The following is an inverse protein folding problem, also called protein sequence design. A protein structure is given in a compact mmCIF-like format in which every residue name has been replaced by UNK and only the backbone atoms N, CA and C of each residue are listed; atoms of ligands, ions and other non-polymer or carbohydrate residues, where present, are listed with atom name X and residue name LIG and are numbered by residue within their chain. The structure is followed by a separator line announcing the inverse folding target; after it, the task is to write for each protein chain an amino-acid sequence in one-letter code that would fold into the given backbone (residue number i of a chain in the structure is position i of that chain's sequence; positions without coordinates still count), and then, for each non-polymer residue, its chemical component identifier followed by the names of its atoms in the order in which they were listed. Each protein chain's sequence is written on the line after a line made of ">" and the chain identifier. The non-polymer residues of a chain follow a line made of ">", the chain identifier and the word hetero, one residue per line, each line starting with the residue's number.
data_IF_562217201723
#
_entry.id   IF_562217201723
#
_cell.length_a   1.000
_cell.length_b   1.000
_cell.length_c   1.000
_cell.angle_alpha   90.00
_cell.angle_beta   90.00
_cell.angle_gamma   90.00
#
_symmetry.space_group_name_H-M   'P 1'
#
loop_
_entity.id
_entity.type
_entity.pdbx_description
1 polymer ?
#
# COMPACT_ATOMS: atom_id res chain seq x y z
N UNK A 1 3.29 -27.31 -13.93
CA UNK A 1 4.26 -27.53 -13.49
C UNK A 1 4.21 -27.29 -11.80
N UNK A 2 3.74 -27.98 -10.87
CA UNK A 2 3.67 -27.35 -9.61
C UNK A 2 4.70 -27.78 -9.04
N UNK A 3 5.81 -26.90 -8.41
CA UNK A 3 6.79 -27.04 -7.34
C UNK A 3 6.25 -27.91 -6.47
N UNK A 4 6.70 -29.20 -5.76
CA UNK A 4 6.41 -29.54 -4.75
C UNK A 4 7.32 -28.64 -3.56
N UNK A 5 6.44 -28.35 -2.86
CA UNK A 5 6.63 -27.65 -0.90
C UNK A 5 7.13 -28.88 -0.29
N UNK A 6 8.50 -28.76 -0.19
CA UNK A 6 9.45 -29.72 0.58
C UNK A 6 9.62 -28.69 1.90
N UNK A 7 8.59 -29.57 3.09
CA UNK A 7 9.12 -28.61 4.94
C UNK A 7 10.12 -28.59 4.73
N UNK A 8 10.67 -27.39 4.99
CA UNK A 8 12.19 -26.78 5.30
C UNK A 8 12.55 -27.25 6.36
N UNK A 9 13.35 -28.04 7.06
CA UNK A 9 14.21 -28.14 7.88
C UNK A 9 15.25 -26.82 8.54
N UNK A 10 15.23 -26.05 8.80
CA UNK A 10 15.91 -24.55 9.01
C UNK A 10 17.08 -24.47 8.71
N UNK A 11 17.85 -25.33 8.11
CA UNK A 11 19.27 -25.59 7.14
C UNK A 11 18.98 -24.90 6.10
N UNK A 12 17.27 -24.91 5.43
CA UNK A 12 17.42 -24.46 3.91
C UNK A 12 16.94 -22.81 3.84
N UNK A 13 17.42 -22.13 4.83
CA UNK A 13 17.34 -21.03 4.47
C UNK A 13 18.57 -20.25 3.63
N UNK A 14 17.67 -18.80 2.99
CA UNK A 14 18.84 -18.32 2.64
C UNK A 14 19.90 -17.86 2.81
N UNK A 15 20.95 -18.00 2.38
CA UNK A 15 22.64 -17.15 2.70
C UNK A 15 22.82 -16.79 1.37
N UNK A 16 23.87 -15.80 1.70
CA UNK A 16 24.80 -14.58 1.15
C UNK A 16 26.00 -16.34 0.60
N UNK A 17 26.54 -16.62 1.53
CA UNK A 17 26.99 -17.72 0.82
C UNK A 17 26.83 -19.28 0.18
N UNK A 18 25.81 -19.44 0.37
CA UNK A 18 24.88 -20.38 -0.20
C UNK A 18 24.38 -20.39 -2.24
N UNK A 19 23.97 -18.39 -2.11
CA UNK A 19 24.22 -17.80 -3.35
C UNK A 19 25.11 -17.95 -4.26
N UNK A 20 26.42 -17.49 -3.21
CA UNK A 20 28.11 -17.52 -4.01
C UNK A 20 28.04 -18.75 -4.06
N UNK A 21 27.63 -19.81 -3.35
CA UNK A 21 28.36 -21.21 -3.80
C UNK A 21 27.90 -21.73 -4.91
N UNK A 22 26.34 -21.56 -5.01
CA UNK A 22 25.54 -21.97 -6.65
C UNK A 22 26.27 -20.88 -7.59
N UNK A 23 26.50 -19.76 -7.59
CA UNK A 23 27.20 -18.90 -8.60
C UNK A 23 29.05 -18.92 -9.37
N UNK A 24 29.34 -19.91 -7.87
CA UNK A 24 31.00 -20.02 -8.14
C UNK A 24 31.03 -21.22 -9.06
N UNK A 25 29.44 -22.22 -9.17
CA UNK A 25 30.00 -23.01 -10.33
C UNK A 25 29.25 -23.01 -11.58
N UNK A 26 29.04 -21.68 -11.58
CA UNK A 26 28.40 -21.00 -12.78
C UNK A 26 29.18 -21.18 -14.26
N UNK A 27 28.52 -21.51 -15.63
CA UNK A 27 29.36 -21.43 -16.58
C UNK A 27 28.60 -19.77 -17.09
N UNK A 28 27.74 -19.26 -17.21
CA UNK A 28 26.63 -18.47 -17.41
C UNK A 28 25.22 -18.16 -16.71
N UNK A 29 25.19 -16.93 -16.35
CA UNK A 29 23.57 -16.49 -16.20
C UNK A 29 23.11 -15.87 -17.23
N UNK A 30 21.71 -16.42 -17.11
CA UNK A 30 20.57 -15.69 -17.84
C UNK A 30 19.58 -14.68 -17.46
N UNK A 31 19.37 -13.35 -17.62
CA UNK A 31 18.46 -13.07 -16.77
C UNK A 31 17.48 -12.41 -17.65
N UNK A 32 16.22 -12.71 -17.80
CA UNK A 32 15.11 -12.39 -18.42
C UNK A 32 13.70 -11.78 -18.08
N UNK A 33 13.67 -10.37 -18.60
CA UNK A 33 12.64 -9.32 -18.15
C UNK A 33 11.37 -10.07 -18.12
N UNK A 34 11.25 -11.19 -17.73
CA UNK A 34 9.66 -12.13 -17.20
C UNK A 34 9.66 -13.19 -16.30
N UNK A 35 8.72 -13.40 -15.90
CA UNK A 35 8.11 -14.67 -15.24
C UNK A 35 8.77 -15.46 -15.39
N UNK A 36 9.10 -16.79 -14.54
CA UNK A 36 9.41 -17.87 -15.02
C UNK A 36 9.04 -19.06 -15.74
N UNK A 37 7.35 -18.80 -16.18
CA UNK A 37 6.68 -19.27 -16.81
C UNK A 37 6.92 -18.73 -18.46
N UNK A 38 7.60 -17.67 -18.70
CA UNK A 38 7.48 -17.13 -19.86
C UNK A 38 9.08 -16.52 -20.37
N UNK A 39 10.18 -17.10 -19.67
CA UNK A 39 11.58 -17.05 -19.34
C UNK A 39 12.48 -17.67 -20.74
N UNK A 40 11.47 -18.74 -21.11
CA UNK A 40 12.57 -19.41 -22.33
C UNK A 40 11.66 -18.52 -24.23
N UNK A 41 10.93 -17.93 -23.73
CA UNK A 41 10.68 -17.16 -24.76
C UNK A 41 11.67 -16.42 -25.23
N UNK A 42 11.82 -16.41 -26.90
CA UNK A 42 12.45 -16.08 -27.85
C UNK A 42 12.95 -14.57 -28.00
N UNK A 43 11.46 -13.91 -27.84
CA UNK A 43 11.52 -12.42 -27.94
C UNK A 43 11.58 -11.39 -27.07
N UNK A 44 11.71 -11.78 -25.33
CA UNK A 44 12.08 -10.85 -24.48
C UNK A 44 13.42 -10.76 -24.19
N UNK A 45 13.38 -9.11 -23.68
CA UNK A 45 14.88 -8.63 -23.20
C UNK A 45 15.72 -9.40 -22.23
N UNK A 46 17.09 -9.68 -22.90
CA UNK A 46 18.09 -10.50 -21.93
C UNK A 46 19.22 -9.91 -21.64
N UNK A 47 19.75 -10.85 -20.98
CA UNK A 47 21.28 -10.50 -20.44
C UNK A 47 21.65 -11.77 -20.43
N UNK A 48 23.04 -12.04 -20.79
CA UNK A 48 23.90 -13.24 -20.50
C UNK A 48 24.74 -12.77 -20.29
N UNK A 49 25.22 -13.41 -18.78
CA UNK A 49 26.46 -12.54 -17.96
C UNK A 49 27.42 -14.59 -17.91
N UNK A 50 28.74 -14.03 -18.19
CA UNK A 50 29.71 -14.68 -18.01
C UNK A 50 31.37 -14.40 -17.36
N UNK A 51 31.82 -15.20 -16.95
CA UNK A 51 33.31 -15.13 -16.28
C UNK A 51 32.93 -14.47 -15.41
N UNK A 52 33.90 -12.71 -15.13
CA UNK A 52 34.23 -12.03 -14.41
C UNK A 52 32.88 -11.69 -14.14
N UNK A 53 32.12 -11.05 -14.70
CA UNK A 53 30.94 -10.39 -14.34
C UNK A 53 30.18 -11.06 -13.12
N UNK A 54 30.29 -12.95 -13.54
CA UNK A 54 28.90 -13.55 -13.07
C UNK A 54 29.51 -12.92 -10.63
N UNK A 55 30.44 -12.45 -10.79
CA UNK A 55 31.68 -12.64 -9.26
C UNK A 55 30.83 -11.14 -9.19
N UNK A 56 30.90 -9.97 -9.64
CA UNK A 56 29.89 -8.66 -9.68
C UNK A 56 28.31 -8.95 -9.25
N UNK A 57 27.80 -9.83 -10.23
CA UNK A 57 26.25 -10.09 -9.85
C UNK A 57 26.03 -10.55 -8.69
N UNK A 58 27.01 -11.78 -7.96
CA UNK A 58 27.15 -12.71 -6.95
C UNK A 58 27.07 -11.44 -5.80
N UNK A 59 28.20 -10.20 -6.04
CA UNK A 59 27.95 -8.70 -5.38
C UNK A 59 26.47 -8.20 -4.83
N UNK A 60 26.09 -7.98 -6.20
CA UNK A 60 24.33 -7.29 -6.11
C UNK A 60 23.69 -7.79 -5.92
N UNK A 61 23.54 -9.71 -5.91
CA UNK A 61 22.66 -10.49 -5.58
C UNK A 61 22.87 -10.35 -3.82
N UNK A 62 23.51 -10.26 -3.32
CA UNK A 62 23.88 -10.50 -1.72
C UNK A 62 22.58 -10.43 -1.09
N UNK A 63 22.22 -10.81 -0.18
CA UNK A 63 20.69 -10.71 0.72
C UNK A 63 21.29 -10.71 2.16
N UNK A 64 19.63 -10.58 2.89
CA UNK A 64 20.10 -10.54 4.39
C UNK A 64 20.05 -12.12 4.77
N UNK A 65 20.91 -12.79 5.10
CA UNK A 65 20.72 -13.82 5.66
C UNK A 65 19.85 -14.23 6.84
N UNK A 66 18.85 -15.51 6.71
CA UNK A 66 17.92 -15.99 7.41
C UNK A 66 17.05 -16.01 6.75
N UNK A 67 16.51 -14.89 5.99
CA UNK A 67 15.74 -14.78 5.00
C UNK A 67 14.68 -13.87 5.36
N UNK A 68 13.26 -13.51 4.90
CA UNK A 68 11.85 -12.73 5.51
C UNK A 68 11.02 -13.79 6.67
N UNK A 69 11.35 -14.93 6.59
CA UNK A 69 10.45 -15.77 7.12
C UNK A 69 9.30 -16.39 6.83
N UNK A 70 8.90 -15.58 5.95
CA UNK A 70 7.45 -15.86 5.11
C UNK A 70 8.18 -15.97 3.39
N UNK A 71 6.78 -16.53 2.43
CA UNK A 71 6.59 -16.88 1.40
C UNK A 71 6.09 -16.14 0.66
N UNK A 72 5.92 -14.95 0.03
CA UNK A 72 4.97 -14.05 -1.04
C UNK A 72 4.23 -15.16 -1.84
N UNK A 73 3.08 -14.58 -2.30
CA UNK A 73 2.72 -15.28 -3.35
C UNK A 73 2.71 -15.42 -4.75
N UNK A 74 3.27 -14.01 -5.24
CA UNK A 74 3.76 -13.15 -6.13
C UNK A 74 5.01 -14.17 -6.67
N UNK A 75 4.89 -14.51 -8.23
CA UNK A 75 5.96 -15.27 -8.69
C UNK A 75 6.85 -14.16 -8.75
N UNK A 76 7.05 -13.15 -8.72
CA UNK A 76 8.49 -12.57 -9.21
C UNK A 76 9.57 -12.54 -10.81
N UNK A 77 9.76 -11.25 -10.85
CA UNK A 77 10.96 -11.12 -12.32
C UNK A 77 11.30 -10.09 -12.09
N UNK A 78 12.22 -9.90 -12.89
CA UNK A 78 13.20 -10.84 -13.84
C UNK A 78 13.39 -12.09 -13.26
N UNK A 79 14.00 -12.96 -14.04
CA UNK A 79 13.62 -14.58 -13.90
C UNK A 79 15.70 -14.65 -14.21
N UNK A 80 15.99 -15.03 -13.04
CA UNK A 80 17.60 -15.58 -13.31
C UNK A 80 18.13 -16.70 -13.40
N UNK A 81 18.52 -17.22 -14.77
CA UNK A 81 18.67 -18.90 -14.64
C UNK A 81 19.99 -19.16 -14.98
N UNK A 82 20.58 -20.16 -14.16
CA UNK A 82 22.11 -20.40 -13.86
C UNK A 82 22.22 -21.60 -14.31
N UNK A 83 23.41 -21.55 -15.10
CA UNK A 83 23.68 -22.71 -15.91
C UNK A 83 25.60 -22.88 -15.57
N UNK A 84 25.15 -24.73 -15.40
CA UNK A 84 26.84 -25.07 -14.88
C UNK A 84 27.76 -25.19 -16.31
N UNK A 85 28.56 -25.94 -16.51
CA UNK A 85 29.98 -25.74 -17.37
C UNK A 85 29.73 -26.86 -18.64
N UNK A 86 28.76 -28.21 -17.85
CA UNK A 86 28.18 -28.68 -19.25
C UNK A 86 26.83 -27.96 -19.69
N UNK A 87 26.22 -26.76 -19.47
CA UNK A 87 25.07 -26.05 -20.15
C UNK A 87 23.46 -26.73 -18.97
N UNK A 88 23.86 -27.73 -18.20
CA UNK A 88 22.94 -28.28 -17.18
C UNK A 88 22.56 -26.87 -16.55
N UNK A 89 21.03 -27.20 -16.03
CA UNK A 89 20.62 -26.05 -15.08
C UNK A 89 20.93 -25.99 -13.78
N UNK A 90 21.44 -25.30 -13.16
CA UNK A 90 21.86 -25.36 -11.54
C UNK A 90 20.37 -25.22 -10.90
N UNK A 91 20.30 -23.63 -11.22
CA UNK A 91 19.14 -22.95 -10.31
C UNK A 91 18.37 -21.87 -10.90
N UNK A 92 17.61 -21.72 -10.73
CA UNK A 92 16.63 -20.83 -10.77
C UNK A 92 15.73 -19.73 -9.76
N UNK A 93 16.09 -18.33 -10.28
CA UNK A 93 15.71 -16.94 -9.14
C UNK A 93 14.85 -16.75 -9.59
N UNK A 94 14.11 -15.61 -8.98
CA UNK A 94 13.55 -14.27 -9.44
C UNK A 94 13.96 -13.00 -8.51
N UNK A 95 13.54 -11.91 -9.23
CA UNK A 95 13.68 -11.07 -8.07
C UNK A 95 11.82 -10.95 -7.84
N UNK A 96 11.55 -10.49 -6.73
CA UNK A 96 11.27 -10.40 -5.84
C UNK A 96 10.53 -8.55 -5.54
N UNK A 97 9.49 -8.30 -6.00
CA UNK A 97 9.12 -6.58 -5.81
C UNK A 97 10.50 -5.97 -6.26
N UNK A 98 11.18 -6.52 -6.93
CA UNK A 98 12.56 -5.22 -7.16
C UNK A 98 12.93 -4.97 -5.95
N UNK A 99 13.19 -5.85 -4.73
CA UNK A 99 13.35 -5.88 -3.50
C UNK A 99 14.01 -6.54 -2.90
N UNK A 100 13.67 -8.13 -3.15
CA UNK A 100 14.18 -9.50 -2.63
C UNK A 100 14.64 -10.72 -3.72
N UNK A 101 15.17 -11.87 -3.69
CA UNK A 101 15.32 -12.95 -4.45
C UNK A 101 14.22 -14.11 -3.97
N UNK A 102 13.88 -14.50 -5.10
CA UNK A 102 13.19 -15.57 -4.82
C UNK A 102 14.09 -17.28 -5.20
N UNK A 103 13.46 -18.20 -4.68
CA UNK A 103 14.13 -19.74 -5.19
C UNK A 103 15.74 -20.03 -4.50
N UNK A 104 15.93 -19.39 -3.39
CA UNK A 104 17.20 -19.35 -2.62
C UNK A 104 16.79 -20.09 -1.11
N UNK A 105 16.11 -21.44 -1.28
CA UNK A 105 15.92 -22.04 -0.27
C UNK A 105 14.76 -21.74 0.27
N UNK A 106 13.96 -21.67 1.70
CA UNK A 106 13.08 -21.98 2.28
C UNK A 106 12.00 -20.21 2.15
N UNK A 107 12.98 -19.88 2.14
CA UNK A 107 11.90 -18.41 2.09
C UNK A 107 12.11 -17.18 0.95
N UNK A 108 11.48 -15.99 1.03
CA UNK A 108 12.10 -14.84 0.04
C UNK A 108 13.30 -14.56 1.25
N UNK A 109 14.17 -13.49 0.39
CA UNK A 109 15.07 -13.53 0.92
C UNK A 109 15.11 -11.22 0.70
N UNK A 110 16.04 -10.40 1.64
CA UNK A 110 15.46 -9.33 0.90
C UNK A 110 16.88 -9.06 0.45
N UNK A 111 17.23 -8.19 -0.74
CA UNK A 111 18.72 -8.06 -1.08
C UNK A 111 19.07 -7.17 -0.03
N UNK A 112 20.44 -7.21 -0.06
CA UNK A 112 20.99 -5.55 0.79
C UNK A 112 21.59 -4.62 -0.51
N UNK A 113 21.18 -4.74 -1.63
CA UNK A 113 21.04 -3.36 -2.36
C UNK A 113 20.20 -3.52 -3.66
N UNK A 114 18.95 -3.91 -3.44
CA UNK A 114 18.23 -4.03 -4.33
C UNK A 114 18.43 -2.61 -5.68
N UNK A 115 18.55 -1.35 -5.08
CA UNK A 115 18.61 -0.56 -6.59
C UNK A 115 19.98 -0.22 -7.50
N UNK A 116 21.42 -1.08 -6.81
CA UNK A 116 22.51 -1.22 -7.06
C UNK A 116 21.79 -2.11 -8.65
N UNK A 117 21.59 -3.28 -7.81
CA UNK A 117 20.97 -4.76 -9.13
C UNK A 117 20.18 -4.01 -9.82
N UNK A 118 18.72 -3.35 -9.99
CA UNK A 118 18.21 -2.72 -11.13
C UNK A 118 19.09 -1.74 -11.99
N UNK A 119 19.67 -0.79 -11.29
CA UNK A 119 20.70 -0.13 -12.28
C UNK A 119 21.79 -0.80 -13.10
N UNK A 120 22.54 -1.44 -12.46
CA UNK A 120 22.95 -2.70 -13.02
C UNK A 120 22.85 -3.08 -14.46
N UNK A 121 21.28 -3.60 -14.06
CA UNK A 121 20.40 -4.50 -15.41
C UNK A 121 19.99 -3.53 -16.22
N UNK A 122 19.91 -2.21 -15.83
CA UNK A 122 19.70 -1.14 -16.75
C UNK A 122 20.41 -0.57 -17.85
N UNK A 123 21.63 -0.64 -16.66
CA UNK A 123 22.76 -0.46 -17.73
C UNK A 123 23.76 -1.16 -18.99
N UNK A 124 22.72 -2.49 -18.61
CA UNK A 124 22.72 -3.67 -19.52
C UNK A 124 21.40 -3.86 -20.69
N UNK A 125 20.54 -2.64 -20.85
CA UNK A 125 19.50 -2.66 -21.21
C UNK A 125 18.56 -3.57 -20.67
N UNK A 126 18.30 -4.16 -19.52
CA UNK A 126 16.71 -4.50 -18.63
C UNK A 126 16.53 -3.56 -17.71
N UNK A 127 15.54 -2.59 -18.68
CA UNK A 127 15.14 -1.44 -17.61
C UNK A 127 14.15 -1.11 -17.22
N UNK A 128 13.19 -2.65 -16.86
CA UNK A 128 11.37 -2.55 -16.66
C UNK A 128 11.86 -3.06 -15.17
N UNK A 129 12.82 -3.74 -14.63
CA UNK A 129 13.01 -3.19 -12.77
C UNK A 129 12.84 -2.23 -12.62
N UNK A 130 14.20 -1.82 -13.51
CA UNK A 130 14.02 -0.18 -12.64
C UNK A 130 12.83 0.88 -12.54
N UNK A 131 12.24 1.03 -13.86
CA UNK A 131 10.95 1.48 -13.71
C UNK A 131 10.23 1.37 -13.05
N UNK A 132 9.88 -0.10 -12.89
CA UNK A 132 9.09 -0.55 -11.36
C UNK A 132 9.74 0.04 -10.30
N UNK A 133 11.03 -0.21 -9.99
CA UNK A 133 11.37 0.13 -8.81
C UNK A 133 11.01 1.92 -8.17
N UNK A 134 11.17 2.30 -9.52
CA UNK A 134 11.01 4.44 -9.42
C UNK A 134 9.57 4.36 -9.08
N UNK A 135 8.45 3.60 -9.80
CA UNK A 135 7.24 3.80 -9.59
C UNK A 135 6.91 3.48 -8.04
N UNK A 136 7.88 2.18 -7.36
CA UNK A 136 7.21 1.62 -6.32
C UNK A 136 7.36 2.81 -5.29
N UNK A 137 9.46 3.77 -5.47
CA UNK A 137 9.60 4.77 -5.22
C UNK A 137 8.43 6.27 -5.04
N UNK A 138 8.09 6.33 -5.89
CA UNK A 138 7.30 7.59 -5.90
C UNK A 138 5.83 7.05 -4.97
N UNK A 139 5.03 5.66 -5.45
CA UNK A 139 3.77 5.64 -4.45
C UNK A 139 4.18 5.51 -3.07
N UNK A 140 5.42 4.98 -2.66
CA UNK A 140 6.15 5.23 -1.34
C UNK A 140 6.42 6.59 -0.27
N UNK A 141 6.81 7.42 -1.67
CA UNK A 141 7.15 8.88 -0.72
C UNK A 141 5.32 9.62 -1.43
N UNK A 142 4.81 9.35 -1.80
CA UNK A 142 3.70 9.76 -2.29
C UNK A 142 2.64 8.92 -0.81
N UNK A 143 2.68 7.96 0.00
CA UNK A 143 2.07 7.48 1.16
C UNK A 143 2.69 8.25 2.23
N UNK A 144 3.81 8.00 2.20
CA UNK A 144 4.92 9.35 3.52
C UNK A 144 3.72 10.57 3.72
N UNK A 145 4.07 11.24 2.40
CA UNK A 145 3.95 12.94 2.45
C UNK A 145 2.15 12.28 2.90
N UNK A 146 1.29 11.86 2.12
CA UNK A 146 -0.38 11.80 2.81
C UNK A 146 -0.35 11.41 4.33
N UNK A 147 0.86 10.54 4.96
CA UNK A 147 0.26 10.10 6.04
C UNK A 147 0.83 11.22 7.01
N UNK A 148 1.72 12.08 6.61
CA UNK A 148 2.21 13.34 6.98
C UNK A 148 1.66 14.63 7.14
N UNK A 149 0.54 14.69 5.96
CA UNK A 149 -0.34 15.50 5.79
C UNK A 149 -1.48 15.19 6.92
N UNK A 150 -1.90 14.24 6.91
CA UNK A 150 -3.04 13.39 7.23
C UNK A 150 -2.95 13.67 9.39
N UNK A 151 -1.83 13.71 9.62
CA UNK A 151 -1.40 13.80 11.09
C UNK A 151 -1.01 15.36 11.46
N UNK A 152 -0.92 16.41 10.21
CA UNK A 152 -0.51 17.70 10.76
C UNK A 152 -2.07 18.19 10.82
N UNK A 153 -2.91 17.32 9.82
CA UNK A 153 -4.29 17.62 9.45
C UNK A 153 -4.83 17.60 10.93
N UNK A 154 -4.34 17.02 12.46
CA UNK A 154 -5.66 16.65 12.64
C UNK A 154 -5.70 17.82 14.28
N UNK A 155 -6.83 17.90 14.44
CA UNK A 155 -7.46 19.19 15.18
C UNK A 155 -6.43 18.90 16.76
N UNK A 156 -6.18 20.26 17.09
CA UNK A 156 -5.40 20.78 18.40
C UNK A 156 -5.50 19.70 19.41
N UNK A 157 -4.53 19.26 19.96
CA UNK A 157 -4.03 18.62 20.98
C UNK A 157 -4.15 16.82 20.60
N UNK A 158 -5.10 16.04 19.59
CA UNK A 158 -4.23 15.00 19.02
C UNK A 158 -3.45 14.49 17.86
N UNK A 159 -2.64 15.43 17.22
CA UNK A 159 -1.15 15.45 16.70
C UNK A 159 -0.70 13.93 17.18
N UNK A 160 -0.21 13.13 18.35
CA UNK A 160 0.22 12.60 18.76
C UNK A 160 -0.51 11.08 18.64
N UNK A 161 -1.56 11.29 19.45
CA UNK A 161 -2.59 9.91 19.06
C UNK A 161 -3.31 9.52 17.31
N UNK A 162 -2.28 10.66 16.94
CA UNK A 162 -3.31 10.26 14.99
C UNK A 162 -1.51 9.60 14.17
N UNK A 163 -0.36 10.18 15.12
CA UNK A 163 0.17 9.59 14.67
C UNK A 163 0.81 7.75 15.00
N UNK A 164 0.20 7.72 16.25
CA UNK A 164 0.49 6.31 16.65
C UNK A 164 -0.96 5.72 15.50
N UNK A 165 -2.24 6.05 15.52
CA UNK A 165 -3.48 5.48 14.60
C UNK A 165 -2.48 5.11 13.09
N UNK A 166 -1.65 6.29 12.93
CA UNK A 166 -1.54 6.32 11.25
C UNK A 166 0.10 5.27 11.26
N UNK A 167 0.70 5.16 11.96
CA UNK A 167 1.89 3.83 11.92
C UNK A 167 1.34 2.92 11.46
N UNK A 168 2.65 2.90 10.23
CA UNK A 168 2.43 2.04 9.01
C UNK A 168 2.41 0.21 9.58
N UNK A 169 1.90 -1.03 9.21
CA UNK A 169 2.31 -1.99 8.88
C UNK A 169 3.32 -2.84 9.82
N UNK A 170 3.48 -3.41 10.82
CA UNK A 170 4.72 -4.23 11.10
C UNK A 170 4.35 -5.83 10.67
N UNK A 171 5.35 -6.08 10.57
CA UNK A 171 5.94 -7.60 10.19
C UNK A 171 5.02 -8.42 11.21
N UNK A 172 4.54 -8.18 12.89
CA UNK A 172 4.03 -8.61 13.36
C UNK A 172 2.49 -8.97 12.89
N UNK A 173 1.76 -9.19 11.95
CA UNK A 173 0.33 -8.26 11.69
C UNK A 173 -0.50 -8.34 12.80
N UNK A 174 -0.85 -9.18 13.54
CA UNK A 174 -1.69 -9.60 14.91
C UNK A 174 -1.49 -8.36 15.89
N UNK A 175 -0.26 -8.26 16.45
CA UNK A 175 0.19 -7.57 17.20
C UNK A 175 0.23 -6.04 16.71
N UNK A 176 0.84 -5.80 15.49
CA UNK A 176 -0.13 -4.93 14.78
C UNK A 176 -1.50 -4.05 15.03
N UNK A 177 -2.24 -4.62 14.42
CA UNK A 177 -3.81 -4.93 14.26
C UNK A 177 -3.92 -4.24 15.57
N UNK A 178 -4.31 -5.05 16.56
CA UNK A 178 -4.04 -4.67 17.91
C UNK A 178 -3.69 -3.77 18.41
N UNK A 179 -2.46 -3.25 18.49
CA UNK A 179 -2.06 -2.10 18.34
C UNK A 179 -2.91 -0.49 17.77
N UNK A 180 -2.98 -0.89 16.87
CA UNK A 180 -3.86 -0.24 16.15
C UNK A 180 -5.02 0.51 16.53
N UNK A 181 -5.87 -0.88 16.78
CA UNK A 181 -7.04 -0.83 17.41
C UNK A 181 -7.39 -0.09 18.77
N UNK A 182 -6.22 -0.61 19.38
CA UNK A 182 -6.04 0.99 21.01
C UNK A 182 -5.68 1.91 20.36
N UNK A 183 -5.27 2.02 19.53
CA UNK A 183 -4.47 3.78 19.00
C UNK A 183 -5.44 4.34 18.78
N UNK A 184 -6.48 3.56 17.98
CA UNK A 184 -8.00 4.37 17.46
C UNK A 184 -9.00 4.58 18.99
N UNK A 185 -9.17 3.82 19.57
CA UNK A 185 -9.56 4.06 20.82
C UNK A 185 -9.37 5.01 21.92
N UNK A 186 -7.76 5.19 21.95
CA UNK A 186 -7.02 6.30 22.64
C UNK A 186 -7.64 7.57 21.94
N UNK A 187 -7.39 7.34 20.72
CA UNK A 187 -7.70 8.62 19.75
C UNK A 187 -8.99 9.10 19.88
N UNK A 188 -9.95 8.78 19.89
CA UNK A 188 -11.50 8.69 19.86
C UNK A 188 -11.36 9.02 21.60
N UNK A 189 -11.44 8.67 22.62
CA UNK A 189 -11.48 8.96 24.19
C UNK A 189 -10.95 10.34 23.95
N UNK A 190 -9.52 10.52 23.59
CA UNK A 190 -8.99 11.65 23.56
C UNK A 190 -9.80 13.32 22.85
N UNK A 191 -10.49 12.68 21.80
CA UNK A 191 -11.17 13.70 20.97
C UNK A 191 -12.43 13.75 21.66
N UNK A 192 -13.30 13.07 22.54
CA UNK A 192 -14.44 13.54 23.15
C UNK A 192 -13.80 14.04 24.64
N UNK A 193 -12.86 13.94 25.06
CA UNK A 193 -12.54 14.61 26.43
C UNK A 193 -11.95 16.20 25.79
N UNK A 194 -11.30 15.88 24.71
CA UNK A 194 -10.88 17.63 24.16
C UNK A 194 -11.92 18.40 23.92
N UNK A 195 -13.06 17.87 23.08
CA UNK A 195 -14.23 18.54 22.63
C UNK A 195 -15.76 17.68 22.74
N UNK A 196 -15.70 18.04 24.31
CA UNK A 196 -17.25 17.32 24.82
C UNK A 196 -18.13 17.78 24.11
N UNK A 197 -18.46 18.69 23.03
CA UNK A 197 -19.74 19.57 22.40
C UNK A 197 -19.51 18.63 21.18
N UNK A 198 -20.56 18.12 21.20
CA UNK A 198 -20.69 16.77 20.06
C UNK A 198 -20.85 16.90 18.63
N UNK A 199 -21.56 18.25 18.98
CA UNK A 199 -21.23 19.40 17.32
C UNK A 199 -20.14 19.97 16.59
N UNK A 200 -19.58 20.34 17.59
CA UNK A 200 -18.22 20.51 17.03
C UNK A 200 -17.21 19.66 17.07
N UNK A 201 -16.78 18.80 17.29
CA UNK A 201 -16.39 17.84 17.46
C UNK A 201 -17.01 17.10 16.25
N UNK A 202 -18.29 16.74 15.91
CA UNK A 202 -18.55 15.98 14.57
C UNK A 202 -18.12 17.00 13.29
N UNK A 203 -17.79 17.99 13.64
CA UNK A 203 -17.52 19.50 12.42
C UNK A 203 -15.55 19.29 12.40
N UNK A 204 -15.41 19.13 13.56
CA UNK A 204 -13.36 18.54 13.50
C UNK A 204 -13.11 17.62 12.81
N UNK A 205 -14.40 16.58 13.13
CA UNK A 205 -14.02 14.97 12.66
C UNK A 205 -14.37 15.03 10.93
N UNK A 206 -15.08 15.57 10.83
CA UNK A 206 -15.50 15.97 9.20
C UNK A 206 -14.35 16.59 8.70
N UNK A 207 -13.54 17.57 9.05
CA UNK A 207 -13.02 18.27 8.45
C UNK A 207 -11.80 17.70 8.46
N UNK A 208 -11.51 16.83 9.50
CA UNK A 208 -10.13 15.98 9.23
C UNK A 208 -10.41 14.34 8.01
N UNK A 209 -11.56 14.12 8.29
CA UNK A 209 -12.06 13.25 7.17
C UNK A 209 -11.54 13.82 5.56
N UNK A 210 -12.30 15.01 5.57
CA UNK A 210 -12.16 15.87 4.50
C UNK A 210 -10.80 15.66 3.76
N UNK A 211 -9.46 15.86 4.54
CA UNK A 211 -8.35 15.75 4.16
C UNK A 211 -7.82 14.70 3.28
N UNK A 212 -8.31 13.40 3.16
CA UNK A 212 -8.24 12.14 2.30
C UNK A 212 -8.81 12.01 1.33
N UNK A 213 -10.01 13.05 1.36
CA UNK A 213 -11.54 12.62 0.19
C UNK A 213 -10.89 13.52 -1.17
N UNK A 214 -10.07 14.37 -1.38
CA UNK A 214 -9.51 14.88 -2.27
C UNK A 214 -8.46 14.18 -3.31
N UNK A 215 -7.98 13.21 -2.23
CA UNK A 215 -6.87 12.42 -3.73
C UNK A 215 -7.05 11.52 -4.54
N UNK A 216 -6.58 11.24 -6.00
CA UNK A 216 -6.87 10.49 -6.63
C UNK A 216 -6.63 9.51 -6.47
N UNK A 217 -5.81 8.87 -5.79
CA UNK A 217 -5.15 7.77 -5.48
C UNK A 217 -5.38 6.88 -4.50
N UNK A 218 -5.16 5.49 -4.31
CA UNK A 218 -5.17 5.02 -2.76
C UNK A 218 -6.19 4.92 -1.73
N UNK A 219 -7.78 4.94 -1.84
CA UNK A 219 -8.56 4.87 -1.49
C UNK A 219 -8.77 5.48 0.36
N UNK A 220 -9.86 5.28 0.80
CA UNK A 220 -9.59 5.42 2.34
C UNK A 220 -8.03 4.45 2.81
N UNK A 221 -7.58 4.91 3.82
CA UNK A 221 -6.30 4.45 4.28
C UNK A 221 -6.58 4.04 5.85
N UNK A 222 -6.32 3.26 6.69
CA UNK A 222 -6.65 2.37 8.17
C UNK A 222 -7.10 4.07 8.65
N UNK A 223 -6.07 4.66 9.22
CA UNK A 223 -6.24 5.70 9.70
C UNK A 223 -7.62 6.70 9.51
N UNK A 224 -7.81 6.93 8.21
CA UNK A 224 -9.00 7.33 7.41
C UNK A 224 -10.47 6.81 8.06
N UNK A 225 -10.29 5.38 8.25
CA UNK A 225 -10.91 4.49 8.95
C UNK A 225 -11.41 4.82 10.37
N UNK A 226 -9.94 5.18 11.35
CA UNK A 226 -10.55 5.46 12.76
C UNK A 226 -11.28 6.95 12.65
N UNK A 227 -11.12 7.62 12.08
CA UNK A 227 -12.03 8.91 11.86
C UNK A 227 -13.45 8.99 11.90
N UNK A 228 -13.23 7.72 10.43
CA UNK A 228 -14.96 7.33 10.18
C UNK A 228 -15.54 6.90 11.04
N UNK A 229 -14.66 5.73 11.57
CA UNK A 229 -15.46 4.44 12.83
C UNK A 229 -16.22 5.74 13.63
N UNK A 230 -15.26 6.75 14.26
CA UNK A 230 -15.52 7.81 15.23
C UNK A 230 -17.36 8.58 14.91
N UNK A 231 -17.12 8.75 13.84
CA UNK A 231 -18.26 9.80 12.99
C UNK A 231 -19.52 8.72 12.61
N UNK A 232 -19.51 7.39 12.30
CA UNK A 232 -20.24 6.27 12.59
C UNK A 232 -20.70 6.00 14.16
N UNK A 233 -20.26 6.22 14.89
CA UNK A 233 -20.65 5.76 16.31
C UNK A 233 -21.34 7.11 16.95
N UNK A 234 -21.10 8.17 16.59
CA UNK A 234 -22.03 9.35 16.73
C UNK A 234 -23.68 9.28 16.51
N UNK A 235 -24.51 9.36 17.37
CA UNK A 235 -26.00 9.33 17.00
C UNK A 235 -26.28 9.86 15.74
N UNK A 236 -26.97 9.51 14.89
CA UNK A 236 -27.29 10.00 13.58
C UNK A 236 -27.95 11.24 13.34
N UNK A 237 -28.66 11.43 14.01
CA UNK A 237 -29.28 12.67 14.37
C UNK A 237 -28.72 13.95 14.68
N UNK A 238 -26.83 13.73 15.69
CA UNK A 238 -26.72 14.64 15.66
C UNK A 238 -25.59 15.02 14.92
N UNK A 239 -25.31 13.93 13.95
CA UNK A 239 -23.84 13.81 13.23
C UNK A 239 -25.34 15.00 11.99
N UNK A 240 -26.64 14.89 11.64
CA UNK A 240 -26.89 15.87 10.75
C UNK A 240 -27.58 17.05 11.17
N UNK A 241 -27.37 17.42 12.62
CA UNK A 241 -28.13 18.51 13.04
C UNK A 241 -26.85 19.25 12.77
N UNK A 242 -25.71 19.09 13.46
CA UNK A 242 -23.84 19.33 13.41
C UNK A 242 -23.56 19.97 11.63
N UNK A 243 -23.94 19.07 10.83
CA UNK A 243 -24.18 19.78 9.63
C UNK A 243 -25.25 20.72 9.12
N UNK A 244 -26.42 21.14 9.70
CA UNK A 244 -27.22 22.10 9.45
C UNK A 244 -27.37 23.38 10.02
N UNK A 245 -26.73 23.10 11.45
CA UNK A 245 -26.91 23.80 12.64
C UNK A 245 -26.00 25.57 12.13
N UNK A 246 -24.57 25.07 11.21
CA UNK A 246 -24.00 26.73 10.90
C UNK A 246 -23.44 26.05 9.44
N UNK A 247 -23.60 26.60 8.50
CA UNK A 247 -22.66 26.45 7.28
C UNK A 247 -21.44 26.05 7.33
N UNK A 248 -20.95 24.61 6.57
CA UNK A 248 -19.86 23.74 6.63
C UNK A 248 -18.93 24.68 5.97
N UNK A 249 -17.50 24.59 6.08
CA UNK A 249 -16.33 24.66 5.22
C UNK A 249 -16.32 23.31 4.09
N UNK A 250 -15.50 24.20 2.93
CA UNK A 250 -14.93 23.21 2.28
C UNK A 250 -14.73 21.82 2.58
N UNK A 251 -13.46 21.59 3.13
CA UNK A 251 -13.11 21.12 4.53
C UNK A 251 -14.17 19.92 5.06
N UNK A 252 -15.06 20.57 5.79
CA UNK A 252 -15.99 19.86 6.52
C UNK A 252 -17.18 19.12 5.53
N UNK A 253 -17.35 19.52 3.98
CA UNK A 253 -17.88 19.27 3.00
C UNK A 253 -17.37 18.27 2.18
N UNK A 254 -16.34 17.92 2.26
CA UNK A 254 -15.70 16.90 1.30
C UNK A 254 -15.42 15.83 2.72
N UNK A 255 -15.66 15.69 3.81
CA UNK A 255 -15.82 14.49 5.07
C UNK A 255 -16.63 14.30 4.67
N UNK A 256 -17.88 15.23 4.74
CA UNK A 256 -19.35 14.82 5.20
C UNK A 256 -19.82 14.07 3.79
N UNK A 257 -19.14 14.69 2.36
CA UNK A 257 -19.15 13.89 0.87
C UNK A 257 -18.37 12.36 1.61
N UNK A 258 -17.52 11.96 2.30
CA UNK A 258 -16.64 10.84 2.47
C UNK A 258 -17.91 9.83 3.37
N UNK A 259 -18.09 10.65 4.63
CA UNK A 259 -19.11 9.91 5.58
C UNK A 259 -20.37 9.16 4.79
N UNK A 260 -20.81 10.24 3.97
CA UNK A 260 -22.55 9.83 3.41
C UNK A 260 -22.24 8.71 1.97
N UNK A 261 -21.53 8.74 1.74
CA UNK A 261 -21.01 8.10 0.53
C UNK A 261 -20.60 6.47 0.97
N UNK A 262 -20.74 5.81 2.70
CA UNK A 262 -19.80 4.99 3.14
C UNK A 262 -20.91 4.04 2.76
N UNK A 263 -20.80 2.59 2.53
CA UNK A 263 -22.01 1.03 2.44
C UNK A 263 -22.51 1.30 4.05
N UNK A 264 -21.67 1.45 4.82
CA UNK A 264 -22.01 1.21 6.77
C UNK A 264 -23.19 3.14 6.80
N UNK A 265 -22.66 3.67 6.34
CA UNK A 265 -23.90 5.06 6.95
C UNK A 265 -25.11 4.65 5.57
N UNK A 266 -25.22 3.84 4.77
CA UNK A 266 -25.80 4.50 3.77
C UNK A 266 -26.98 2.77 3.92
N UNK A 267 -26.43 2.06 4.59
CA UNK A 267 -27.09 0.42 4.73
C UNK A 267 -28.03 1.08 6.29
N UNK A 268 -27.26 1.75 7.36
CA UNK A 268 -27.86 1.78 8.42
C UNK A 268 -28.68 3.08 8.23
N UNK A 269 -29.11 4.59 7.75
CA UNK A 269 -29.80 5.44 7.74
C UNK A 269 -30.24 5.69 6.14
N UNK A 270 -30.02 4.80 5.21
CA UNK A 270 -30.56 5.33 3.96
C UNK A 270 -29.23 6.19 3.39
N UNK A 271 -29.70 6.43 1.95
CA UNK A 271 -29.32 7.87 1.05
C UNK A 271 -29.67 9.10 1.11
N UNK A 272 -31.38 9.03 2.08
CA UNK A 272 -31.75 10.40 1.75
C UNK A 272 -31.59 11.22 2.50
N UNK A 273 -30.57 12.11 2.24
CA UNK A 273 -30.30 13.65 3.12
C UNK A 273 -31.01 14.65 3.73
N UNK A 274 -31.51 15.30 4.55
CA UNK A 274 -32.11 16.37 4.96
C UNK A 274 -32.22 17.45 3.34
N UNK A 275 -32.97 17.70 3.64
CA UNK A 275 -33.13 18.90 1.89
C UNK A 275 -32.12 19.86 1.99
N UNK A 276 -31.76 20.63 3.01
CA UNK A 276 -30.90 21.56 3.27
C UNK A 276 -29.24 21.25 2.70
N UNK A 277 -28.81 20.22 3.21
CA UNK A 277 -27.66 19.23 3.35
C UNK A 277 -27.44 18.45 1.97
N UNK A 278 -28.31 17.74 1.30
CA UNK A 278 -28.45 17.33 0.21
C UNK A 278 -27.91 18.46 -1.03
N UNK A 279 -28.58 19.22 -0.57
CA UNK A 279 -28.61 20.44 -1.36
C UNK A 279 -27.09 21.27 -1.77
N UNK A 280 -26.73 21.73 -0.69
CA UNK A 280 -25.14 21.92 -0.16
C UNK A 280 -23.96 20.89 -0.97
N UNK A 281 -23.92 19.47 -0.51
CA UNK A 281 -23.41 18.63 -0.88
C UNK A 281 -23.37 18.62 -2.77
N UNK A 282 -24.63 18.76 -3.10
CA UNK A 282 -24.67 18.67 -4.32
C UNK A 282 -24.00 19.76 -5.25
N UNK A 283 -23.92 20.93 -5.00
CA UNK A 283 -23.52 22.27 -5.38
C UNK A 283 -22.16 22.06 -5.19
N UNK A 284 -21.30 21.80 -3.90
CA UNK A 284 -20.50 21.98 -3.32
C UNK A 284 -19.32 20.49 -4.51
N UNK A 285 -19.87 19.53 -4.91
CA UNK A 285 -19.77 18.35 -5.56
C UNK A 285 -19.39 19.19 -6.83
N UNK A 286 -20.49 19.90 -7.40
CA UNK A 286 -20.55 20.11 -8.96
C UNK A 286 -19.78 21.26 -8.71
N UNK A 287 -19.46 21.79 -8.25
CA UNK A 287 -18.54 23.01 -8.24
C UNK A 287 -16.93 22.58 -8.34
N UNK A 288 -16.71 21.96 -6.83
CA UNK A 288 -15.37 21.70 -6.94
C UNK A 288 -15.07 20.05 -6.63
N UNK A 289 -16.16 18.75 -6.91
CA UNK A 289 -15.80 17.45 -6.15
C UNK A 289 -14.82 16.77 -7.02
N UNK A 290 -14.51 15.95 -6.49
CA UNK A 290 -13.57 14.96 -7.52
C UNK A 290 -14.33 14.20 -7.97
N UNK A 291 -13.54 13.66 -8.90
CA UNK A 291 -14.81 12.25 -9.90
C UNK A 291 -14.72 11.37 -9.05
N UNK A 292 -14.49 10.83 -8.22
CA UNK A 292 -14.90 10.09 -7.28
C UNK A 292 -16.36 10.37 -6.70
N UNK A 293 -16.49 11.32 -6.14
CA UNK A 293 -17.36 12.93 -5.44
C UNK A 293 -18.89 12.57 -6.90
N UNK A 294 -18.01 12.94 -7.78
CA UNK A 294 -18.93 13.11 -8.91
C UNK A 294 -19.75 11.33 -9.60
N UNK A 295 -19.01 10.85 -9.49
CA UNK A 295 -19.07 9.38 -9.75
C UNK A 295 -20.34 9.01 -8.74
N UNK A 296 -20.02 9.29 -7.47
CA UNK A 296 -20.88 8.62 -6.02
C UNK A 296 -22.32 9.76 -6.33
N UNK A 297 -22.39 10.79 -6.45
CA UNK A 297 -23.98 11.90 -7.17
C UNK A 297 -24.34 11.48 -7.89
N UNK A 298 -23.86 10.40 -9.33
CA UNK A 298 -24.50 10.42 -10.57
C UNK A 298 -25.13 8.77 -10.03
N UNK A 299 -24.50 8.10 -9.26
CA UNK A 299 -24.87 6.89 -8.68
C UNK A 299 -26.43 6.52 -7.55
N UNK A 300 -26.77 8.22 -7.72
CA UNK A 300 -27.65 8.20 -6.69
C UNK A 300 -27.21 8.21 -4.96
N UNK A 301 -26.07 8.61 -4.49
CA UNK A 301 -25.40 9.01 -3.13
C UNK A 301 -26.08 10.76 -2.74
N UNK A 302 -26.33 10.42 -1.63
CA UNK A 302 -26.59 12.29 -1.35
C UNK A 302 -28.39 12.34 -1.39
N UNK A 303 -28.77 11.52 -1.81
CA UNK A 303 -30.30 11.29 -2.65
C UNK A 303 -30.45 11.75 -3.51
N UNK A 304 -29.26 12.14 -4.39
CA UNK A 304 -29.27 12.74 -5.93
C UNK A 304 -29.73 11.82 -6.70
N UNK A 305 -30.86 12.45 -7.75
CA UNK A 305 -31.53 11.49 -8.95
C UNK A 305 -29.92 10.79 -9.87
N UNK A 306 -30.37 9.67 -9.90
CA UNK A 306 -29.33 8.84 -11.11
C UNK A 306 -29.87 9.64 -12.39
N UNK A 307 -28.50 10.07 -12.92
CA UNK A 307 -28.23 10.50 -13.91
C UNK A 307 -27.85 9.26 -14.87
N UNK A 308 -28.32 8.30 -15.68
CA UNK A 308 -28.09 7.21 -16.53
C UNK A 308 -27.35 8.10 -17.88
#
# INVERSE_FOLDING_TARGET
>A
MYYEEAEGTGEDRPTTARLRQVLERAERVVIVEASPAEADSADLPRLTVTGAEIGELARLLAIVDGGTGDRCRCIGWPTITIYGTRGDLIARWTLHHQSGLRGLGDCDADLRDGPALTAWLAERGLTRSRSVQEGLAREEAEEERRQKEWIQAAPEGLAQAAADVARPPARDYEAWSGGRQQAGDRLAALAQQRYPDSGERIRLLLAWLGVSARRSSGGMKWYDMAVLRQLLAENPGVVLAACVASPLTPAQLDGAAQLFRTVEWTKAQGRNLPKPLKSLLIEHIRADGTDAMRFCMNHGYYGAKRTV
#
